data_IF_998984278799
#
_entry.id   IF_998984278799
#
_cell.length_a   1.000
_cell.length_b   1.000
_cell.length_c   1.000
_cell.angle_alpha   90.00
_cell.angle_beta   90.00
_cell.angle_gamma   90.00
#
_symmetry.space_group_name_H-M   'P 1'
#
loop_
_entity.id
_entity.type
_entity.pdbx_description
1 polymer ?
#
# COMPACT_ATOMS: atom_id res chain seq x y z
N UNK A 1 -2.10 -3.65 -5.31
CA UNK A 1 -1.26 -4.31 -6.16
C UNK A 1 -2.25 -5.62 -6.72
N UNK A 2 -3.65 -5.39 -6.40
CA UNK A 2 -4.06 -6.45 -7.31
C UNK A 2 -3.94 -6.37 -9.31
N UNK A 3 -3.98 -7.64 -9.63
CA UNK A 3 -4.13 -7.31 -10.65
C UNK A 3 -5.36 -7.14 -11.31
N UNK A 4 -6.17 -6.62 -12.29
CA UNK A 4 -7.29 -6.24 -12.81
C UNK A 4 -7.87 -7.22 -13.33
N UNK A 5 -7.39 -8.33 -13.54
CA UNK A 5 -8.28 -9.16 -14.29
C UNK A 5 -8.76 -10.54 -12.57
N UNK A 6 -7.66 -10.51 -11.70
CA UNK A 6 -8.30 -11.17 -10.78
C UNK A 6 -9.38 -9.94 -10.01
N UNK A 7 -9.21 -8.69 -9.69
CA UNK A 7 -10.40 -7.48 -9.46
C UNK A 7 -11.62 -7.85 -9.82
N UNK A 8 -12.00 -7.95 -10.93
CA UNK A 8 -12.83 -7.79 -11.98
C UNK A 8 -13.51 -9.53 -11.66
N UNK A 9 -12.50 -10.91 -11.27
CA UNK A 9 -13.17 -12.06 -11.43
C UNK A 9 -13.39 -12.07 -9.95
N UNK A 10 -12.41 -11.84 -9.18
CA UNK A 10 -12.75 -12.40 -7.19
C UNK A 10 -14.14 -11.39 -6.63
N UNK A 11 -13.59 -10.19 -7.18
CA UNK A 11 -14.56 -8.71 -6.51
C UNK A 11 -13.88 -8.42 -5.06
N UNK A 12 -12.51 -8.77 -4.81
CA UNK A 12 -11.36 -8.38 -3.91
C UNK A 12 -10.23 -8.08 -4.20
N UNK A 13 -9.67 -7.09 -3.25
CA UNK A 13 -8.04 -6.49 -3.64
C UNK A 13 -7.33 -6.64 -2.60
N UNK A 14 -6.06 -6.37 -2.67
CA UNK A 14 -5.08 -7.23 -1.45
C UNK A 14 -4.55 -5.07 -1.27
N UNK A 15 -4.57 -5.46 0.09
CA UNK A 15 -4.11 -3.97 0.65
C UNK A 15 -3.21 -4.27 1.67
N UNK A 16 -2.30 -3.11 1.86
CA UNK A 16 -0.97 -3.56 2.90
C UNK A 16 -1.08 -2.21 3.91
N UNK A 17 -1.32 -2.08 5.18
CA UNK A 17 -1.37 -1.50 5.92
C UNK A 17 -0.44 -0.52 6.12
N UNK A 18 -1.48 0.76 6.02
CA UNK A 18 -0.04 2.31 6.11
C UNK A 18 -0.72 2.79 7.57
N UNK A 19 0.44 3.04 8.62
CA UNK A 19 0.94 3.08 10.35
C UNK A 19 1.04 4.51 9.89
N UNK A 20 0.91 5.71 10.96
CA UNK A 20 1.53 6.64 11.53
C UNK A 20 2.56 6.05 12.08
N UNK A 21 3.05 5.36 12.73
CA UNK A 21 4.31 4.68 13.71
C UNK A 21 4.74 4.22 13.07
N UNK A 22 6.18 3.86 13.04
CA UNK A 22 6.77 2.88 12.63
C UNK A 22 7.60 2.22 13.46
N UNK A 23 6.21 0.84 13.82
CA UNK A 23 6.16 -0.06 15.24
C UNK A 23 7.49 -1.46 14.21
N UNK A 24 7.54 -1.38 12.99
CA UNK A 24 8.27 -2.38 12.50
C UNK A 24 9.22 -2.26 11.64
N UNK A 25 10.87 -1.36 12.00
CA UNK A 25 11.65 -0.82 10.92
C UNK A 25 11.75 -1.60 9.99
N UNK A 26 12.03 -3.28 10.03
CA UNK A 26 12.87 -3.36 9.48
C UNK A 26 11.80 -4.23 8.04
N UNK A 27 10.84 -3.85 8.31
CA UNK A 27 9.59 -4.80 7.57
C UNK A 27 8.30 -3.26 6.64
N UNK A 28 8.64 -2.31 6.97
CA UNK A 28 7.93 -0.76 6.60
C UNK A 28 8.98 -0.26 6.26
N UNK A 29 8.17 0.46 4.75
CA UNK A 29 8.63 1.66 3.81
C UNK A 29 8.28 2.48 4.38
N UNK A 30 8.93 3.73 4.45
CA UNK A 30 8.62 5.08 4.12
C UNK A 30 8.11 5.43 3.46
N UNK A 31 6.32 6.41 3.49
CA UNK A 31 5.37 6.56 2.45
C UNK A 31 5.69 8.35 2.63
N UNK A 32 6.30 9.03 1.73
CA UNK A 32 6.77 10.45 1.78
C UNK A 32 5.43 11.13 1.23
N UNK A 33 5.08 12.81 1.70
CA UNK A 33 4.21 12.84 0.55
C UNK A 33 4.58 13.15 -0.49
N UNK A 34 5.75 13.45 -1.34
CA UNK A 34 6.38 13.17 -2.57
C UNK A 34 6.13 12.23 -3.28
N UNK A 35 5.77 11.35 -2.89
CA UNK A 35 5.44 9.63 -3.17
C UNK A 35 4.01 9.89 -3.49
N UNK A 36 3.02 10.94 -3.76
CA UNK A 36 2.09 10.38 -3.88
C UNK A 36 1.37 11.73 -4.95
N UNK A 37 0.91 11.06 -5.77
CA UNK A 37 0.47 11.94 -6.81
C UNK A 37 -0.88 13.39 -6.34
N UNK A 38 -1.18 13.10 -5.50
CA UNK A 38 -2.24 14.60 -4.59
C UNK A 38 -2.22 14.14 -3.46
N UNK A 39 -1.23 14.44 -2.54
CA UNK A 39 -1.07 13.89 -1.21
C UNK A 39 -1.96 14.88 -0.58
N UNK A 40 -3.17 14.25 0.39
CA UNK A 40 -4.12 14.83 0.98
C UNK A 40 -3.80 15.35 2.11
N UNK A 41 -2.79 14.86 2.63
CA UNK A 41 -2.00 14.44 4.26
C UNK A 41 -0.46 15.07 4.13
N UNK A 42 0.20 15.90 4.37
CA UNK A 42 1.23 15.84 4.67
C UNK A 42 2.23 15.08 5.39
N UNK A 43 1.73 14.95 6.18
CA UNK A 43 2.23 13.80 7.45
C UNK A 43 2.91 12.35 6.53
N UNK A 44 4.19 12.02 6.93
CA UNK A 44 4.73 10.93 6.55
C UNK A 44 3.69 9.79 7.20
N UNK A 45 4.22 8.55 6.52
CA UNK A 45 3.48 7.36 6.62
C UNK A 45 4.50 6.31 6.77
N UNK A 46 3.94 4.88 7.38
CA UNK A 46 4.99 3.91 7.31
C UNK A 46 3.73 2.73 6.35
N UNK A 47 4.16 2.35 5.49
CA UNK A 47 3.58 1.12 4.67
C UNK A 47 4.41 0.11 5.53
N UNK A 48 3.78 -0.94 5.91
CA UNK A 48 3.76 -2.26 6.59
C UNK A 48 3.88 -3.69 5.74
N UNK A 49 5.36 -3.62 5.24
CA UNK A 49 5.60 -4.76 3.92
C UNK A 49 4.92 -5.89 4.04
N UNK A 50 5.09 -6.48 5.03
CA UNK A 50 4.75 -7.92 5.87
C UNK A 50 3.14 -8.31 6.18
N UNK A 51 2.33 -6.94 6.01
CA UNK A 51 0.95 -7.07 6.85
C UNK A 51 -0.40 -7.28 5.40
N UNK A 52 -0.23 -7.78 4.37
CA UNK A 52 -1.02 -7.96 3.23
C UNK A 52 -2.19 -8.77 3.85
N UNK A 53 -3.42 -7.98 3.45
CA UNK A 53 -4.75 -8.60 3.80
C UNK A 53 -5.30 -8.62 2.61
N UNK A 54 -6.46 -9.71 2.29
CA UNK A 54 -7.40 -9.44 1.07
C UNK A 54 -8.77 -8.50 1.39
N UNK A 55 -8.80 -7.36 1.14
CA UNK A 55 -10.46 -6.80 1.43
C UNK A 55 -11.14 -6.89 0.40
N UNK A 56 -12.53 -6.94 0.23
CA UNK A 56 -13.52 -6.65 -0.44
C UNK A 56 -13.93 -5.43 -0.93
N UNK A 57 -14.29 -4.82 -1.88
CA UNK A 57 -14.98 -3.35 -2.23
C UNK A 57 -16.11 -3.14 -1.66
N UNK A 58 -16.69 -3.57 -0.69
CA UNK A 58 -18.07 -3.37 0.57
C UNK A 58 -17.03 -2.99 1.53
N UNK A 59 -15.94 -3.72 2.38
CA UNK A 59 -15.35 -3.14 3.13
C UNK A 59 -14.61 -2.08 3.32
N UNK A 60 -14.62 -0.94 1.89
CA UNK A 60 -14.08 0.44 1.70
C UNK A 60 -14.84 1.56 2.37
N UNK A 61 -14.66 1.79 3.56
CA UNK A 61 -15.07 2.91 4.02
C UNK A 61 -15.49 4.27 3.25
N UNK A 62 -14.10 4.49 2.72
CA UNK A 62 -13.79 5.79 1.66
C UNK A 62 -12.48 5.62 0.99
N UNK A 63 -12.63 6.18 -0.43
CA UNK A 63 -11.54 5.91 -1.05
C UNK A 63 -10.80 7.45 -0.97
N UNK A 64 -9.76 7.82 -0.39
CA UNK A 64 -8.70 8.54 -0.15
C UNK A 64 -8.07 8.88 -1.81
N UNK A 65 -8.23 9.34 -2.17
CA UNK A 65 -8.15 9.35 -4.09
C UNK A 65 -6.92 10.05 -4.48
N UNK A 66 -5.49 9.68 -3.09
CA UNK A 66 -4.59 9.67 -3.42
C UNK A 66 -3.86 8.37 -3.83
N UNK A 67 -2.95 8.50 -5.03
CA UNK A 67 -2.63 7.55 -5.62
C UNK A 67 -0.79 7.35 -5.87
N UNK A 68 -0.22 6.84 -5.48
CA UNK A 68 1.40 6.44 -5.44
C UNK A 68 2.05 6.78 -6.88
N UNK A 69 3.20 7.31 -6.92
CA UNK A 69 3.75 7.56 -8.07
C UNK A 69 4.16 6.01 -8.52
N UNK A 70 4.34 6.13 -9.84
CA UNK A 70 4.91 5.09 -10.15
C UNK A 70 6.39 4.49 -9.99
N UNK A 71 7.38 5.24 -9.49
CA UNK A 71 8.39 4.79 -8.91
C UNK A 71 8.34 4.19 -7.68
N UNK A 72 7.36 5.18 -6.68
CA UNK A 72 7.30 4.87 -5.49
C UNK A 72 6.53 3.63 -5.32
N UNK A 73 5.86 3.36 -6.42
CA UNK A 73 4.70 2.00 -6.29
C UNK A 73 5.75 0.87 -6.72
N UNK A 74 6.28 0.91 -7.23
CA UNK A 74 7.64 -0.01 -7.84
C UNK A 74 8.71 -0.22 -6.73
N UNK A 75 9.30 0.58 -5.94
CA UNK A 75 9.58 0.57 -5.08
C UNK A 75 9.58 -0.23 -3.75
N UNK A 76 8.01 -0.01 -3.56
CA UNK A 76 7.33 -0.69 -2.54
C UNK A 76 6.66 -1.65 -2.62
N UNK A 77 6.24 -2.30 -3.94
CA UNK A 77 6.10 -3.68 -4.65
C UNK A 77 7.24 -4.61 -4.42
N UNK A 78 8.39 -4.02 -4.80
CA UNK A 78 9.74 -4.53 -4.60
C UNK A 78 10.42 -4.89 -3.16
N UNK A 79 10.34 -4.02 -1.97
CA UNK A 79 10.25 -4.26 -0.75
C UNK A 79 9.53 -5.16 -0.29
N UNK A 80 7.73 -5.53 -0.81
CA UNK A 80 7.35 -6.04 0.06
C UNK A 80 7.35 -7.67 -0.64
N UNK A 81 8.00 -7.57 -1.77
CA UNK A 81 8.39 -9.07 -2.40
C UNK A 81 9.76 -9.83 -1.40
N UNK A 82 10.35 -8.25 -1.20
CA UNK A 82 11.65 -8.93 -0.49
C UNK A 82 11.56 -9.19 1.12
N UNK A 83 10.70 -8.81 1.64
CA UNK A 83 9.63 -9.17 3.04
C UNK A 83 9.28 -9.99 3.11
N UNK A 84 8.42 -10.62 1.85
CA UNK A 84 7.94 -11.64 2.00
C UNK A 84 8.29 -13.05 1.33
N UNK A 85 9.53 -13.06 0.46
CA UNK A 85 9.88 -14.24 -0.78
C UNK A 85 11.33 -14.03 -0.22
N UNK A 86 11.78 -13.11 0.03
CA UNK A 86 13.18 -13.18 0.87
C UNK A 86 13.75 -13.84 1.84
#
# INVERSE_FOLDING_TARGET
MSNNAIFETEGFFYAILLSTKNYFPEFTMEITPQMINSPRNLRTGYAVCHMIQQFYTEDVITRTGATLKIDSFKKLTDQVKEVIFG
#
